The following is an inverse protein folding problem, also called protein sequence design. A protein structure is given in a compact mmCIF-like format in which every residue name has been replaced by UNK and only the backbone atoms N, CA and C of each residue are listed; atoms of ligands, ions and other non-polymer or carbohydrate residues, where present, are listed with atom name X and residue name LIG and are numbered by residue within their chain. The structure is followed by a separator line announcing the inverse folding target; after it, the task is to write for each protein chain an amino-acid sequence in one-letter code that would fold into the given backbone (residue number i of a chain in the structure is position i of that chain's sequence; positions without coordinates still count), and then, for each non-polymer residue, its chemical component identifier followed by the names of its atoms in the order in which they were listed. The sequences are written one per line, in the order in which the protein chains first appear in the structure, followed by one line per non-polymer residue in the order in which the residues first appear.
data_IF_173282069421
#
_entry.id   IF_173282069421
#
_cell.length_a   1.000
_cell.length_b   1.000
_cell.length_c   1.000
_cell.angle_alpha   90.00
_cell.angle_beta   90.00
_cell.angle_gamma   90.00
#
_symmetry.space_group_name_H-M   'P 1'
#
loop_
_entity.id
_entity.type
_entity.pdbx_description
1 polymer ?
#
# COMPACT_ATOMS: atom_id res chain seq x y z
N UNK A 1 -6.17 -8.92 -7.24
CA UNK A 1 -6.54 -7.85 -7.72
C UNK A 1 -5.44 -6.74 -7.48
N UNK A 2 -4.57 -6.11 -8.25
CA UNK A 2 -3.13 -5.54 -8.24
C UNK A 2 -3.81 -3.92 -8.36
N UNK A 3 -2.90 -3.33 -7.93
CA UNK A 3 -2.79 -1.88 -8.08
C UNK A 3 -3.95 -1.15 -7.63
N UNK A 4 -4.73 -1.89 -6.65
CA UNK A 4 -5.69 -1.40 -5.75
C UNK A 4 -5.44 -0.67 -4.35
N UNK A 5 -5.59 0.51 -4.34
CA UNK A 5 -4.63 1.05 -2.92
C UNK A 5 -6.16 1.76 -1.90
N UNK A 6 -6.19 1.53 -1.16
CA UNK A 6 -7.13 2.40 -0.09
C UNK A 6 -6.73 3.16 0.67
N UNK A 7 -6.81 4.91 0.80
CA UNK A 7 -6.10 5.66 1.04
C UNK A 7 -6.56 6.00 2.12
N UNK A 8 -7.43 5.46 2.92
CA UNK A 8 -8.03 6.12 4.66
C UNK A 8 -7.94 4.19 5.01
N UNK A 9 -7.54 3.29 4.80
CA UNK A 9 -7.38 2.21 5.75
C UNK A 9 -7.60 2.17 7.17
N UNK A 10 -8.47 2.20 7.66
CA UNK A 10 -8.85 2.02 8.98
C UNK A 10 -9.16 0.85 9.76
N UNK A 11 -8.71 0.51 10.99
CA UNK A 11 -9.07 -0.79 11.61
C UNK A 11 -10.47 -1.49 11.98
N UNK A 12 -11.48 0.26 11.82
CA UNK A 12 -12.88 -0.46 11.94
C UNK A 12 -13.55 -1.10 10.83
N UNK A 13 -12.79 -0.92 9.67
CA UNK A 13 -12.86 -1.45 8.19
C UNK A 13 -12.50 -2.79 7.76
N UNK A 14 -11.92 -3.31 8.95
CA UNK A 14 -11.12 -4.60 8.68
C UNK A 14 -12.10 -5.86 9.69
N UNK A 15 -12.78 -6.52 9.32
CA UNK A 15 -13.61 -7.60 9.85
C UNK A 15 -12.48 -8.70 9.53
N UNK A 16 -12.23 -9.59 10.57
CA UNK A 16 -11.43 -11.07 10.77
C UNK A 16 -12.33 -12.27 11.20
N UNK A 17 -12.46 -12.73 9.63
CA UNK A 17 -13.44 -14.20 10.17
C UNK A 17 -13.23 -15.21 10.74
N UNK A 18 -12.83 -15.54 11.63
CA UNK A 18 -11.86 -17.04 12.03
C UNK A 18 -13.06 -18.10 12.26
N UNK A 19 -13.10 -18.98 11.05
CA UNK A 19 -14.00 -20.37 11.28
C UNK A 19 -13.91 -20.69 12.55
N UNK A 20 -14.83 -21.04 13.22
CA UNK A 20 -14.94 -21.99 14.79
C UNK A 20 -15.24 -23.28 14.57
N UNK A 21 -13.84 -23.64 14.27
CA UNK A 21 -14.33 -25.31 14.27
C UNK A 21 -15.04 -25.95 15.64
N UNK A 22 -15.91 -26.61 15.57
CA UNK A 22 -16.41 -27.52 17.13
C UNK A 22 -15.09 -28.63 16.93
N UNK A 23 -14.78 -28.49 18.73
CA UNK A 23 -13.58 -29.36 18.83
C UNK A 23 -14.51 -30.87 18.61
N UNK A 24 -15.10 -31.33 16.85
CA UNK A 24 -15.78 -32.31 16.57
C UNK A 24 -14.47 -32.95 15.95
N UNK A 25 -13.49 -33.86 16.33
CA UNK A 25 -12.51 -35.25 16.16
C UNK A 25 -13.30 -34.96 14.14
N UNK A 26 -12.22 -34.91 13.60
CA UNK A 26 -12.00 -35.25 11.94
C UNK A 26 -11.65 -33.83 11.20
N UNK A 27 -11.68 -33.05 11.58
CA UNK A 27 -11.00 -32.31 9.75
C UNK A 27 -9.28 -31.94 10.67
N UNK A 28 -8.59 -32.64 9.67
CA UNK A 28 -7.32 -32.28 9.48
C UNK A 28 -6.71 -31.03 9.01
N UNK A 29 -7.47 -30.21 8.77
CA UNK A 29 -7.22 -28.81 8.41
C UNK A 29 -7.96 -27.94 9.03
N UNK A 30 -7.32 -26.94 10.03
CA UNK A 30 -7.85 -25.49 10.59
C UNK A 30 -8.44 -24.89 9.42
N UNK A 31 -9.90 -24.17 9.46
CA UNK A 31 -10.29 -23.19 8.53
C UNK A 31 -9.31 -21.67 8.32
N UNK A 32 -8.90 -21.67 7.43
CA UNK A 32 -7.97 -20.52 7.03
C UNK A 32 -8.77 -19.11 7.47
N UNK A 33 -8.75 -18.14 8.36
CA UNK A 33 -8.98 -16.85 8.36
C UNK A 33 -9.30 -16.03 7.14
N UNK A 34 -10.40 -15.60 7.08
CA UNK A 34 -10.94 -14.29 6.08
C UNK A 34 -10.88 -13.04 6.48
N UNK A 35 -10.31 -12.45 6.12
CA UNK A 35 -10.05 -10.89 6.06
C UNK A 35 -11.00 -10.45 5.37
N UNK A 36 -11.98 -9.56 5.55
CA UNK A 36 -12.78 -9.15 4.88
C UNK A 36 -12.62 -7.23 5.71
N UNK A 37 -12.71 -6.61 3.95
CA UNK A 37 -12.71 -5.14 3.70
C UNK A 37 -14.59 -4.89 3.86
N UNK A 38 -14.95 -3.71 4.63
CA UNK A 38 -16.55 -3.56 4.85
C UNK A 38 -16.80 -1.80 4.22
N UNK A 39 -15.63 -1.23 3.67
CA UNK A 39 -15.75 0.35 3.50
C UNK A 39 -14.31 -0.06 2.42
N UNK A 40 -14.92 0.80 1.17
CA UNK A 40 -13.99 1.04 0.18
C UNK A 40 -14.32 2.25 -0.29
N UNK A 41 -15.30 3.41 0.28
CA UNK A 41 -15.50 4.41 -0.24
C UNK A 41 -14.25 5.44 -0.64
N UNK A 42 -12.84 5.12 -0.13
CA UNK A 42 -11.33 6.07 -0.94
C UNK A 42 -10.58 5.15 -0.90
N UNK A 43 -11.28 3.79 -2.31
CA UNK A 43 -10.55 3.31 -3.06
C UNK A 43 -9.85 4.07 -4.28
N UNK A 44 -8.96 3.73 -4.78
CA UNK A 44 -7.93 4.08 -6.06
C UNK A 44 -7.44 3.07 -6.81
N UNK A 45 -7.26 3.49 -8.17
CA UNK A 45 -5.78 2.47 -8.81
C UNK A 45 -5.22 3.77 -9.50
N UNK A 46 -3.96 3.65 -9.35
CA UNK A 46 -2.76 4.22 -9.24
C UNK A 46 -2.36 4.26 -11.07
N UNK A 47 -1.90 4.85 -11.59
CA UNK A 47 -1.81 5.46 -12.94
C UNK A 47 -0.66 4.25 -13.27
N UNK A 48 0.31 3.94 -13.73
CA UNK A 48 1.15 2.78 -14.12
C UNK A 48 2.79 3.50 -13.81
N UNK A 49 2.29 4.67 -14.20
CA UNK A 49 3.47 5.68 -14.21
C UNK A 49 3.68 6.56 -12.55
N UNK A 50 2.25 6.23 -11.53
CA UNK A 50 2.61 6.67 -10.07
C UNK A 50 2.63 5.24 -9.58
N UNK A 51 2.54 4.32 -9.88
CA UNK A 51 2.32 2.73 -9.49
C UNK A 51 3.89 2.45 -9.29
N UNK A 52 4.73 2.66 -10.55
CA UNK A 52 6.32 2.69 -10.60
C UNK A 52 6.70 3.66 -10.00
N UNK A 53 6.60 4.82 -9.78
CA UNK A 53 7.00 5.74 -8.91
C UNK A 53 7.25 5.29 -7.54
N UNK A 54 5.90 5.24 -7.27
CA UNK A 54 5.58 5.12 -5.71
C UNK A 54 6.89 3.52 -4.90
N UNK A 55 6.58 2.31 -6.22
CA UNK A 55 7.64 1.69 -6.19
C UNK A 55 8.96 1.31 -5.87
N UNK A 56 9.59 2.40 -7.09
CA UNK A 56 10.18 2.84 -6.82
C UNK A 56 11.28 3.81 -5.39
N UNK A 57 10.18 4.71 -5.28
CA UNK A 57 10.56 5.36 -3.62
C UNK A 57 10.66 4.40 -2.60
N UNK A 58 9.61 3.64 -2.57
CA UNK A 58 10.27 2.74 -1.25
C UNK A 58 11.54 1.58 -1.56
N UNK A 59 11.84 0.87 -2.35
CA UNK A 59 12.70 0.59 -3.21
C UNK A 59 13.70 1.34 -2.61
N UNK A 60 13.99 2.55 -3.04
CA UNK A 60 15.27 3.53 -2.89
C UNK A 60 15.14 3.54 -1.11
N UNK A 61 13.83 4.19 -0.78
CA UNK A 61 13.62 4.37 0.78
C UNK A 61 14.46 3.01 1.81
N UNK A 62 14.42 1.31 1.53
CA UNK A 62 14.64 0.50 2.07
C UNK A 62 15.81 0.07 1.33
N UNK A 63 16.82 0.34 0.27
CA UNK A 63 17.90 0.41 0.18
C UNK A 63 18.90 1.82 0.88
N UNK A 64 18.21 2.92 1.22
CA UNK A 64 18.89 3.69 1.90
C UNK A 64 19.27 4.74 0.72
N UNK A 65 19.30 4.97 0.14
CA UNK A 65 19.34 5.43 -1.43
C UNK A 65 18.35 7.13 -1.21
N UNK A 66 19.10 7.91 -0.65
CA UNK A 66 18.30 9.25 -0.74
C UNK A 66 18.41 9.78 -1.97
N UNK A 67 19.06 10.39 -2.76
CA UNK A 67 19.09 10.71 -3.87
C UNK A 67 17.67 10.05 -5.08
N UNK A 68 17.51 8.80 -5.20
CA UNK A 68 16.48 8.11 -6.08
C UNK A 68 14.86 8.58 -5.16
N UNK A 69 15.24 8.23 -3.45
CA UNK A 69 13.84 8.87 -2.97
C UNK A 69 13.39 10.07 -2.90
N UNK A 70 14.40 11.08 -3.01
CA UNK A 70 14.24 12.81 -3.44
C UNK A 70 13.63 12.69 -4.58
N UNK A 71 14.38 12.40 -5.89
CA UNK A 71 13.57 12.41 -7.46
C UNK A 71 12.06 11.55 -7.40
N UNK A 72 12.10 10.44 -6.84
CA UNK A 72 10.57 9.93 -7.37
C UNK A 72 10.14 10.77 -6.02
N UNK A 73 10.14 11.55 -5.25
CA UNK A 73 9.35 12.68 -4.76
C UNK A 73 8.62 13.71 -5.27
N UNK A 74 10.04 14.27 -5.88
CA UNK A 74 8.92 15.32 -7.19
C UNK A 74 8.58 14.81 -8.12
N UNK A 75 8.38 13.64 -8.39
CA UNK A 75 7.78 12.59 -10.13
C UNK A 75 6.77 12.80 -8.80
N UNK A 76 6.24 12.80 -7.30
CA UNK A 76 5.15 12.18 -7.79
C UNK A 76 3.98 12.97 -7.54
N UNK A 77 4.24 14.69 -7.54
CA UNK A 77 2.43 15.32 -7.89
C UNK A 77 3.44 16.06 -9.22
N UNK A 78 2.48 15.77 -10.06
CA UNK A 78 2.55 16.32 -11.29
C UNK A 78 2.63 18.35 -11.67
N UNK A 79 2.04 18.61 -10.49
CA UNK A 79 1.64 20.09 -10.12
C UNK A 79 2.68 20.55 -8.90
N UNK A 80 4.00 20.11 -8.71
CA UNK A 80 4.99 21.04 -7.91
C UNK A 80 5.68 22.04 -8.30
N UNK A 81 5.51 22.61 -7.28
CA UNK A 81 6.76 24.29 -6.99
C UNK A 81 7.58 24.28 -6.63
N UNK A 82 8.26 23.39 -6.39
CA UNK A 82 10.02 23.07 -5.72
C UNK A 82 10.87 24.04 -6.80
N UNK A 83 11.29 25.39 -5.01
CA UNK A 83 12.19 26.55 -5.97
C UNK A 83 13.41 26.19 -5.98
N UNK A 84 13.85 24.99 -5.54
CA UNK A 84 14.93 24.20 -5.95
C UNK A 84 15.33 22.57 -6.21
N UNK A 85 14.63 21.96 -7.18
CA UNK A 85 14.60 20.90 -7.06
C UNK A 85 15.83 19.74 -7.36
N UNK A 86 16.72 20.69 -7.62
CA UNK A 86 18.58 20.25 -7.72
C UNK A 86 18.98 20.15 -5.86
N UNK A 87 18.62 21.06 -5.55
CA UNK A 87 19.28 20.56 -3.63
C UNK A 87 18.14 20.31 -2.82
N UNK A 88 16.89 19.85 -3.51
CA UNK A 88 15.96 18.74 -3.13
C UNK A 88 16.49 17.25 -3.15
N UNK A 89 17.76 17.29 -3.93
CA UNK A 89 17.87 15.39 -4.55
C UNK A 89 19.31 15.77 -3.99
N UNK A 90 19.80 16.35 -3.70
CA UNK A 90 21.55 16.34 -3.09
C UNK A 90 22.25 16.54 -1.43
#
# INVERSE_FOLDING_TARGET
VDNFIHADMHPGNILVRVAQTKPSNKRLFKSKPHVIFLDVGMTTELSKDDHTNLLEFFKAVALRDGRTAAECTLKLSKQQNCPNPKAFIE
#
